data_IF_522772556719
#
_entry.id   IF_522772556719
#
_cell.length_a   1.000
_cell.length_b   1.000
_cell.length_c   1.000
_cell.angle_alpha   90.00
_cell.angle_beta   90.00
_cell.angle_gamma   90.00
#
_symmetry.space_group_name_H-M   'P 1'
#
loop_
_entity.id
_entity.type
_entity.pdbx_description
1 polymer ?
#
# COMPACT_ATOMS: atom_id res chain seq x y z
N UNK A 1 -9.34 -13.02 -21.89
CA UNK A 1 -9.74 -12.60 -20.11
C UNK A 1 -8.82 -12.38 -20.09
N UNK A 2 -8.60 -10.97 -19.28
CA UNK A 2 -8.29 -10.02 -18.72
C UNK A 2 -8.32 -10.77 -16.87
N UNK A 3 -6.76 -11.13 -16.45
CA UNK A 3 -6.70 -10.95 -15.09
C UNK A 3 -5.90 -10.41 -13.91
N UNK A 4 -6.98 -10.19 -13.07
CA UNK A 4 -6.52 -8.54 -11.96
C UNK A 4 -5.74 -9.83 -11.08
N UNK A 5 -4.72 -9.22 -10.04
CA UNK A 5 -4.14 -9.50 -9.11
C UNK A 5 -4.22 -8.68 -7.46
N UNK A 6 -5.15 -8.50 -6.53
CA UNK A 6 -5.32 -8.08 -5.46
C UNK A 6 -4.39 -8.47 -4.64
N UNK A 7 -3.31 -7.62 -4.10
CA UNK A 7 -2.46 -7.96 -3.12
C UNK A 7 -3.21 -7.15 -1.79
N UNK A 8 -3.32 -7.96 -0.17
CA UNK A 8 -3.99 -7.02 0.94
C UNK A 8 -2.71 -6.27 1.25
N UNK A 9 -3.13 -5.46 1.75
CA UNK A 9 -1.68 -4.86 3.32
C UNK A 9 -1.96 -6.29 4.38
N UNK A 10 -0.58 -6.02 4.95
CA UNK A 10 -0.24 -6.74 5.88
C UNK A 10 0.90 -6.51 6.60
N UNK A 11 1.60 -5.33 6.77
CA UNK A 11 2.86 -4.73 7.24
C UNK A 11 4.14 -5.92 6.26
N UNK A 12 5.06 -6.65 7.25
CA UNK A 12 6.19 -7.19 6.91
C UNK A 12 5.76 -8.45 5.92
N UNK A 13 4.48 -9.20 6.29
CA UNK A 13 3.66 -10.03 5.74
C UNK A 13 4.02 -9.92 4.48
N UNK A 14 3.32 -8.99 3.78
CA UNK A 14 3.65 -8.41 1.96
C UNK A 14 4.71 -8.83 1.46
N UNK A 15 5.72 -9.07 2.12
CA UNK A 15 7.17 -10.02 1.46
C UNK A 15 6.53 -11.13 0.62
N UNK A 16 5.34 -12.12 1.03
CA UNK A 16 5.01 -13.20 0.87
C UNK A 16 4.11 -13.44 -0.75
N UNK A 17 3.78 -11.76 -0.75
CA UNK A 17 3.28 -11.66 -2.27
C UNK A 17 4.17 -11.45 -3.19
N UNK A 18 5.37 -11.25 -3.18
CA UNK A 18 6.87 -11.48 -3.98
C UNK A 18 6.50 -12.75 -4.81
N UNK A 19 6.32 -14.16 -3.67
CA UNK A 19 6.19 -15.16 -3.76
C UNK A 19 4.65 -16.04 -4.49
N UNK A 20 4.08 -15.12 -3.98
CA UNK A 20 2.63 -15.58 -4.98
C UNK A 20 3.02 -15.28 -6.75
N UNK A 21 3.37 -13.92 -6.94
CA UNK A 21 4.01 -13.23 -7.97
C UNK A 21 4.77 -14.39 -8.96
N UNK A 22 5.91 -14.90 -8.38
CA UNK A 22 6.52 -16.06 -8.50
C UNK A 22 6.22 -16.83 -9.22
N UNK A 23 5.19 -17.59 -8.35
CA UNK A 23 4.50 -19.10 -8.51
C UNK A 23 3.41 -18.32 -9.86
N UNK A 24 2.83 -17.50 -10.05
CA UNK A 24 1.80 -16.85 -10.95
C UNK A 24 2.43 -16.85 -12.61
N UNK A 25 3.96 -16.67 -12.28
CA UNK A 25 4.70 -16.41 -13.56
C UNK A 25 5.75 -17.90 -13.88
N UNK A 26 6.47 -18.70 -13.04
CA UNK A 26 5.99 -19.86 -12.83
C UNK A 26 5.39 -20.87 -13.69
N UNK A 27 3.81 -20.81 -13.36
CA UNK A 27 2.91 -21.36 -14.30
C UNK A 27 2.53 -20.46 -15.72
N UNK A 28 3.12 -19.69 -16.05
CA UNK A 28 3.03 -19.09 -17.00
C UNK A 28 1.29 -18.22 -17.04
N UNK A 29 1.17 -18.35 -15.80
CA UNK A 29 0.22 -17.44 -15.88
C UNK A 29 0.18 -16.03 -15.55
N UNK A 30 -0.89 -15.26 -16.56
CA UNK A 30 0.20 -13.71 -17.16
C UNK A 30 -0.88 -13.23 -16.54
N UNK A 31 -0.90 -11.97 -15.64
CA UNK A 31 -1.55 -10.71 -15.08
C UNK A 31 -1.05 -9.76 -15.97
N UNK A 32 -2.80 -9.23 -16.08
CA UNK A 32 -2.82 -8.09 -17.01
C UNK A 32 -3.44 -6.64 -16.10
N UNK A 33 -3.49 -7.14 -15.08
CA UNK A 33 -4.17 -6.10 -14.11
C UNK A 33 -3.20 -6.02 -12.42
N UNK A 34 -2.59 -5.02 -11.71
CA UNK A 34 -2.47 -5.48 -10.30
C UNK A 34 -3.27 -4.04 -9.58
N UNK A 35 -3.71 -4.76 -8.37
CA UNK A 35 -3.70 -3.75 -6.83
C UNK A 35 -3.41 -3.97 -6.10
N UNK A 36 -2.93 -3.40 -5.35
CA UNK A 36 -2.48 -3.43 -3.61
C UNK A 36 -2.90 -1.99 -2.60
N UNK A 37 -2.99 -2.81 -1.35
CA UNK A 37 -3.21 -1.88 -0.47
C UNK A 37 -2.10 -1.88 0.67
N UNK A 38 -1.61 -0.91 1.32
CA UNK A 38 0.09 -0.73 2.31
C UNK A 38 1.20 -1.13 1.48
N UNK A 39 1.49 -2.51 2.00
CA UNK A 39 2.58 -3.46 1.72
C UNK A 39 1.97 -3.78 0.14
N UNK A 40 0.95 -4.32 -0.18
CA UNK A 40 0.46 -4.50 -0.71
C UNK A 40 0.65 -3.75 -2.28
N UNK A 41 0.24 -2.49 -2.05
CA UNK A 41 1.17 -1.41 -2.46
C UNK A 41 2.60 -1.36 -3.13
N UNK A 42 3.24 -1.85 -2.27
CA UNK A 42 4.69 -1.78 -2.27
C UNK A 42 4.94 -2.97 -3.27
N UNK A 43 4.52 -3.91 -3.35
CA UNK A 43 4.51 -4.98 -3.98
C UNK A 43 4.36 -4.75 -5.44
N UNK A 44 3.33 -4.56 -5.22
CA UNK A 44 1.98 -3.96 -6.92
C UNK A 44 2.89 -3.16 -7.74
N UNK A 45 3.25 -2.16 -6.98
CA UNK A 45 4.22 -0.85 -7.88
C UNK A 45 5.16 -1.15 -8.51
N UNK A 46 6.09 -2.13 -7.88
CA UNK A 46 7.02 -2.80 -8.43
C UNK A 46 7.13 -3.60 -9.32
N UNK A 47 6.37 -4.74 -9.31
CA UNK A 47 5.64 -5.29 -10.52
C UNK A 47 5.36 -4.94 -11.80
N UNK A 48 3.90 -4.00 -11.38
CA UNK A 48 3.36 -2.50 -12.73
C UNK A 48 4.67 -2.07 -13.44
N UNK A 49 5.88 -1.80 -12.34
CA UNK A 49 6.85 -1.26 -13.38
C UNK A 49 8.06 -2.17 -13.77
N UNK A 50 7.69 -3.54 -14.22
CA UNK A 50 8.11 -4.52 -14.39
C UNK A 50 9.58 -4.84 -13.64
N UNK A 51 9.54 -5.08 -13.06
CA UNK A 51 10.76 -5.16 -11.89
C UNK A 51 9.89 -7.17 -11.57
N UNK A 52 11.09 -8.07 -11.60
CA UNK A 52 11.15 -9.65 -11.19
C UNK A 52 10.29 -9.74 -10.01
N UNK A 53 9.54 -10.66 -9.34
CA UNK A 53 9.10 -10.98 -8.25
C UNK A 53 10.39 -11.50 -7.41
N UNK A 54 11.94 -11.86 -7.90
CA UNK A 54 12.85 -11.91 -7.23
C UNK A 54 13.40 -10.73 -6.96
N UNK A 55 13.36 -9.93 -7.74
CA UNK A 55 13.56 -8.34 -7.65
C UNK A 55 13.35 -7.85 -6.13
N UNK A 56 11.80 -7.76 -6.51
CA UNK A 56 10.87 -7.37 -4.94
C UNK A 56 11.20 -8.21 -3.80
N UNK A 57 11.09 -9.75 -3.67
CA UNK A 57 11.81 -9.94 -2.45
C UNK A 57 12.77 -9.64 -2.03
N UNK A 58 14.04 -9.38 -2.55
CA UNK A 58 15.52 -8.95 -2.73
C UNK A 58 15.16 -7.48 -1.88
N UNK A 59 14.97 -6.57 -2.67
CA UNK A 59 14.54 -5.25 -2.03
C UNK A 59 14.13 -5.18 -0.75
N UNK A 60 12.64 -6.26 -0.36
CA UNK A 60 12.31 -6.14 0.67
C UNK A 60 12.33 -7.01 1.77
N UNK A 61 13.43 -7.85 1.40
CA UNK A 61 14.37 -8.66 2.67
C UNK A 61 15.68 -8.04 2.86
N UNK A 62 16.12 -6.54 2.13
CA UNK A 62 17.36 -5.70 2.07
C UNK A 62 16.95 -4.28 3.17
N UNK A 63 15.44 -4.22 3.03
CA UNK A 63 14.95 -2.83 3.29
C UNK A 63 14.16 -3.85 5.06
N UNK A 64 13.71 -5.09 5.37
CA UNK A 64 12.82 -5.55 6.14
C UNK A 64 13.10 -4.93 7.65
N UNK A 65 14.76 -5.06 7.81
CA UNK A 65 15.22 -4.51 9.30
C UNK A 65 14.98 -3.11 9.15
N UNK A 66 14.68 -1.64 8.42
CA UNK A 66 14.53 -0.63 8.49
C UNK A 66 12.67 -0.67 8.84
N UNK A 67 12.33 -1.74 8.88
CA UNK A 67 10.51 -1.29 8.40
C UNK A 67 10.29 -2.13 10.12
N UNK A 68 10.93 -3.15 10.50
CA UNK A 68 10.39 -3.72 11.87
C UNK A 68 11.22 -3.12 12.83
N UNK A 69 12.50 -2.75 12.65
CA UNK A 69 13.27 -1.45 14.03
C UNK A 69 12.69 -0.30 14.21
N UNK A 70 11.19 -0.54 14.73
CA UNK A 70 10.60 1.13 15.03
C UNK A 70 10.40 0.11 16.16
N UNK A 71 11.84 1.06 17.32
CA UNK A 71 11.64 1.08 18.55
C UNK A 71 10.44 2.51 19.38
N UNK A 72 9.21 1.99 19.62
CA UNK A 72 8.08 2.71 19.63
C UNK A 72 8.41 3.13 20.62
N UNK A 73 8.99 2.78 21.79
CA UNK A 73 9.18 2.93 23.64
C UNK A 73 9.69 4.08 24.03
N UNK A 74 11.02 4.41 23.29
CA UNK A 74 11.44 5.63 23.80
C UNK A 74 10.52 6.73 23.74
N UNK A 75 9.61 7.28 22.44
CA UNK A 75 8.85 8.04 21.49
C UNK A 75 7.69 7.98 22.50
N UNK A 76 6.73 6.63 22.74
CA UNK A 76 6.06 6.80 23.25
C UNK A 76 5.70 7.43 25.19
N UNK A 77 7.18 7.20 25.59
CA UNK A 77 7.35 8.17 26.66
C UNK A 77 7.40 8.92 26.98
N UNK A 78 7.95 9.78 25.60
CA UNK A 78 8.09 10.93 25.28
C UNK A 78 6.19 12.05 24.87
N UNK A 79 5.60 11.21 24.83
CA UNK A 79 4.09 11.67 24.41
C UNK A 79 3.90 11.75 25.63
N UNK A 80 3.84 10.60 26.59
CA UNK A 80 3.01 10.82 27.94
C UNK A 80 3.68 11.74 28.59
N UNK A 81 4.84 12.21 28.75
CA UNK A 81 5.51 12.89 29.41
C UNK A 81 5.61 14.49 28.72
N UNK A 82 5.20 14.53 27.54
CA UNK A 82 5.39 15.60 27.23
C UNK A 82 4.08 16.61 26.46
N UNK A 83 3.12 16.80 27.14
CA UNK A 83 1.88 16.89 26.17
C UNK A 83 1.88 18.51 25.58
N UNK A 84 3.05 18.96 24.64
CA UNK A 84 3.00 20.13 23.93
C UNK A 84 3.46 19.83 22.76
N UNK A 85 4.07 19.07 22.04
CA UNK A 85 4.46 18.52 21.10
C UNK A 85 3.15 18.16 19.78
N UNK A 86 2.90 18.82 19.13
CA UNK A 86 2.11 18.44 18.02
C UNK A 86 3.02 16.70 17.26
N UNK A 87 3.31 16.15 17.90
CA UNK A 87 3.58 14.67 16.87
C UNK A 87 2.26 14.90 16.27
N UNK A 88 2.32 14.36 15.18
CA UNK A 88 1.16 14.11 13.47
C UNK A 88 1.45 12.27 13.53
N UNK A 89 2.93 11.78 14.08
CA UNK A 89 3.41 10.50 13.79
C UNK A 89 4.86 9.83 14.06
N UNK A 90 5.44 8.83 13.93
CA UNK A 90 6.93 8.66 14.65
C UNK A 90 7.77 8.83 13.24
N UNK A 91 7.17 8.65 12.38
CA UNK A 91 7.95 9.18 10.66
C UNK A 91 7.39 9.55 10.34
N UNK A 92 8.29 10.28 9.14
CA UNK A 92 7.46 11.37 7.90
C UNK A 92 7.01 10.19 6.58
N UNK A 93 8.06 9.22 6.13
CA UNK A 93 7.65 8.24 5.46
C UNK A 93 8.16 8.74 3.89
N UNK A 94 8.83 9.45 4.19
CA UNK A 94 9.52 10.51 2.93
C UNK A 94 10.76 9.29 2.60
N UNK A 95 11.83 8.82 3.48
CA UNK A 95 12.74 7.86 2.78
C UNK A 95 12.17 6.94 1.85
N UNK A 96 10.67 5.79 2.27
CA UNK A 96 10.04 5.39 1.53
C UNK A 96 9.53 5.78 0.50
N UNK A 97 9.14 7.20 0.09
CA UNK A 97 8.95 8.01 -0.97
C UNK A 97 10.26 8.47 -2.05
N UNK A 98 11.68 8.45 -1.60
CA UNK A 98 12.64 8.73 -2.07
C UNK A 98 12.78 7.34 -3.01
N UNK A 99 12.91 6.58 -1.86
CA UNK A 99 13.37 5.15 -2.35
C UNK A 99 12.77 4.61 -3.59
N UNK A 100 11.49 4.60 -3.74
CA UNK A 100 10.72 4.06 -4.35
C UNK A 100 10.62 5.07 -5.86
N UNK A 101 10.41 6.36 -5.95
CA UNK A 101 10.60 7.34 -6.99
C UNK A 101 12.13 7.02 -7.63
N UNK A 102 13.64 6.89 -6.88
CA UNK A 102 14.52 6.47 -7.18
C UNK A 102 14.28 5.29 -8.33
N UNK A 103 13.64 4.46 -7.43
CA UNK A 103 13.66 2.65 -8.53
C UNK A 103 12.90 3.04 -9.76
N UNK A 104 11.81 4.17 -9.70
CA UNK A 104 10.74 3.99 -10.55
C UNK A 104 11.46 5.14 -11.87
N UNK A 105 12.45 5.80 -11.61
CA UNK A 105 13.26 6.68 -12.31
C UNK A 105 14.07 5.51 -13.30
N UNK A 106 14.41 4.95 -12.47
CA UNK A 106 15.62 3.93 -13.29
C UNK A 106 14.61 2.83 -14.29
N UNK A 107 13.33 3.18 -14.39
CA UNK A 107 12.55 2.72 -15.58
C UNK A 107 11.90 4.30 -16.20
N UNK A 108 12.07 4.98 -16.21
CA UNK A 108 11.86 5.88 -16.81
C UNK A 108 10.24 6.60 -16.76
N UNK A 109 9.88 6.31 -15.24
CA UNK A 109 8.55 6.01 -14.42
C UNK A 109 8.58 7.12 -13.48
N UNK A 110 7.96 8.59 -13.97
CA UNK A 110 7.86 9.62 -12.56
C UNK A 110 7.08 9.57 -11.95
N UNK A 111 5.46 9.51 -12.63
CA UNK A 111 4.16 9.66 -12.07
C UNK A 111 3.19 7.53 -12.47
N UNK A 112 2.63 7.75 -11.80
CA UNK A 112 1.53 6.45 -11.80
C UNK A 112 1.17 6.09 -13.89
N UNK A 113 0.63 7.50 -14.02
CA UNK A 113 0.46 7.55 -15.73
C UNK A 113 1.47 7.04 -16.76
N UNK A 114 2.48 6.71 -16.06
CA UNK A 114 3.99 6.46 -16.70
C UNK A 114 3.94 4.55 -17.17
N UNK A 115 2.92 4.10 -16.21
CA UNK A 115 3.28 2.63 -15.69
C UNK A 115 1.94 2.30 -17.12
N UNK A 116 2.71 1.23 -17.76
CA UNK A 116 1.66 0.70 -18.88
C UNK A 116 0.40 -0.25 -18.32
N UNK A 117 1.31 -1.05 -17.47
CA UNK A 117 0.32 -2.19 -16.53
C UNK A 117 -1.20 -1.29 -15.81
N UNK A 118 -2.07 -1.64 -15.78
CA UNK A 118 -3.24 -1.23 -14.96
C UNK A 118 -2.80 -1.31 -13.52
N UNK A 119 -2.71 -0.41 -12.68
CA UNK A 119 -2.71 -0.78 -11.73
C UNK A 119 -3.66 0.74 -10.34
N UNK A 120 -3.74 -0.21 -9.15
CA UNK A 120 -4.33 0.66 -8.42
C UNK A 120 -4.60 0.87 -6.92
N UNK A 121 -4.60 1.38 -6.38
CA UNK A 121 -3.94 1.52 -5.10
C UNK A 121 -4.39 2.62 -4.08
N UNK A 122 -5.44 2.07 -3.40
CA UNK A 122 -6.35 2.73 -2.13
C UNK A 122 -5.66 3.64 -1.33
N UNK A 123 -6.08 4.62 -0.81
CA UNK A 123 -5.80 5.07 0.41
C UNK A 123 -6.81 6.01 0.93
N UNK A 124 -6.56 6.51 2.28
CA UNK A 124 -7.78 7.38 3.04
C UNK A 124 -7.55 8.40 2.69
N UNK A 125 -8.04 9.46 2.92
CA UNK A 125 -8.05 11.34 2.92
C UNK A 125 -8.65 10.98 4.09
N UNK A 126 -7.69 11.66 5.40
CA UNK A 126 -8.40 11.30 6.75
C UNK A 126 -9.20 13.07 7.03
N UNK A 127 -9.09 13.86 5.94
CA UNK A 127 -9.94 15.36 5.89
C UNK A 127 -10.89 15.06 5.89
N UNK A 128 -11.01 13.67 4.90
CA UNK A 128 -12.64 14.13 4.20
C UNK A 128 -13.05 12.46 4.73
N UNK A 129 -12.32 12.30 5.43
CA UNK A 129 -12.89 10.25 5.97
C UNK A 129 -13.51 9.83 4.44
N UNK A 130 -12.80 9.40 3.51
CA UNK A 130 -13.04 9.52 2.52
C UNK A 130 -12.15 8.24 1.88
N UNK A 131 -12.37 7.53 1.14
CA UNK A 131 -11.06 6.36 0.15
C UNK A 131 -11.07 7.68 -1.21
N UNK A 132 -9.81 7.25 -1.49
CA UNK A 132 -9.11 7.71 -2.86
C UNK A 132 -8.40 6.66 -3.54
N UNK A 133 -8.31 6.22 -4.87
CA UNK A 133 -7.81 5.36 -5.25
C UNK A 133 -6.68 5.92 -6.59
N UNK A 134 -5.20 5.68 -6.32
CA UNK A 134 -4.49 5.94 -6.80
C UNK A 134 -3.88 5.07 -8.04
N UNK A 135 -4.16 5.56 -9.32
CA UNK A 135 -4.18 4.50 -10.80
C UNK A 135 -3.65 5.18 -11.37
N UNK A 136 -3.14 4.21 -12.53
CA UNK A 136 -2.77 5.10 -13.57
C UNK A 136 -3.54 5.29 -14.83
N UNK A 137 -4.85 5.05 -14.51
CA UNK A 137 -6.27 5.27 -15.43
C UNK A 137 -7.33 5.51 -14.43
N UNK A 138 -8.38 5.90 -15.27
CA UNK A 138 -9.70 6.22 -14.36
C UNK A 138 -10.73 5.33 -15.15
N UNK A 139 -11.46 4.14 -14.52
CA UNK A 139 -12.50 3.58 -15.03
C UNK A 139 -13.11 4.04 -16.60
N UNK A 140 -13.80 3.55 -17.54
CA UNK A 140 -14.77 4.44 -18.39
C UNK A 140 -15.65 4.51 -17.86
N UNK A 141 -16.37 3.73 -17.09
CA UNK A 141 -17.86 4.03 -16.28
C UNK A 141 -17.46 4.29 -15.02
N UNK A 142 -17.06 5.75 -14.33
CA UNK A 142 -16.79 5.53 -13.28
C UNK A 142 -17.88 6.75 -12.71
N UNK A 143 -18.48 6.58 -11.79
CA UNK A 143 -19.03 7.60 -10.94
C UNK A 143 -18.52 8.67 -10.46
N UNK A 144 -17.75 8.62 -9.69
CA UNK A 144 -16.98 9.53 -9.01
C UNK A 144 -15.19 9.89 -9.04
N UNK A 145 -15.16 10.11 -10.56
CA UNK A 145 -13.43 10.39 -11.30
C UNK A 145 -12.84 11.27 -10.44
N UNK A 146 -13.76 12.42 -9.65
CA UNK A 146 -12.34 12.80 -8.69
C UNK A 146 -11.83 12.04 -7.59
N UNK A 147 -12.37 10.74 -7.17
CA UNK A 147 -11.67 10.18 -6.09
C UNK A 147 -10.53 9.01 -6.79
N UNK A 148 -10.21 9.15 -8.21
CA UNK A 148 -9.27 8.76 -9.18
C UNK A 148 -8.23 9.71 -9.25
N UNK A 149 -6.60 9.48 -8.71
CA UNK A 149 -5.71 10.43 -8.63
C UNK A 149 -4.44 9.37 -9.67
N UNK A 150 -4.87 10.27 -10.93
CA UNK A 150 -3.28 9.58 -11.82
C UNK A 150 -2.14 10.43 -11.49
N UNK A 151 -2.27 11.31 -11.64
CA UNK A 151 -0.57 12.48 -11.64
C UNK A 151 0.04 12.64 -10.58
N UNK A 152 0.18 11.57 -10.03
CA UNK A 152 1.09 11.26 -8.74
C UNK A 152 2.20 10.34 -8.87
N UNK A 153 3.55 10.82 -7.78
CA UNK A 153 4.28 9.73 -8.35
C UNK A 153 3.99 8.52 -7.45
N UNK A 154 5.11 7.99 -7.98
CA UNK A 154 5.14 6.51 -7.67
C UNK A 154 5.62 6.27 -6.12
N UNK A 155 6.75 6.75 -5.97
CA UNK A 155 7.02 6.92 -4.28
C UNK A 155 5.85 7.64 -3.35
N UNK A 156 5.20 8.69 -3.65
CA UNK A 156 3.90 9.43 -3.38
C UNK A 156 2.69 8.52 -3.16
N UNK A 157 2.57 7.35 -3.77
CA UNK A 157 1.08 7.03 -3.29
C UNK A 157 1.82 5.66 -3.31
N UNK A 158 2.87 4.67 -3.14
CA UNK A 158 3.35 3.80 -2.24
C UNK A 158 2.94 4.34 -0.74
N UNK A 159 4.12 5.92 -0.19
CA UNK A 159 3.69 6.18 0.94
C UNK A 159 1.73 6.76 1.51
N UNK A 160 1.45 7.08 0.26
CA UNK A 160 -0.24 7.48 1.18
C UNK A 160 -0.79 6.32 1.27
N UNK A 161 -0.36 5.00 0.79
CA UNK A 161 -1.52 4.14 1.11
C UNK A 161 -0.73 3.19 2.36
N UNK A 162 0.63 3.44 2.83
CA UNK A 162 1.46 2.77 3.69
C UNK A 162 1.91 3.82 4.84
N UNK A 163 0.97 4.89 4.90
CA UNK A 163 0.61 5.77 5.97
C UNK A 163 0.37 5.25 7.16
N UNK A 164 0.33 3.74 7.99
CA UNK A 164 -0.10 3.35 9.12
C UNK A 164 -0.06 4.38 9.99
N UNK A 165 -1.19 4.82 10.70
CA UNK A 165 -1.68 5.55 11.51
C UNK A 165 -0.51 5.21 12.97
N UNK A 166 -0.17 6.19 13.46
CA UNK A 166 0.39 6.21 14.63
C UNK A 166 1.91 6.18 14.16
N UNK A 167 2.28 4.91 13.44
CA UNK A 167 3.50 5.11 12.62
C UNK A 167 4.38 5.67 11.99
N UNK A 168 3.55 6.43 10.88
CA UNK A 168 4.30 7.18 9.80
C UNK A 168 2.86 8.46 9.96
N UNK A 169 3.39 9.67 9.75
CA UNK A 169 2.44 11.03 9.52
C UNK A 169 1.74 10.69 8.26
N UNK A 170 0.51 11.75 8.67
CA UNK A 170 -0.51 11.33 7.00
C UNK A 170 0.34 11.56 6.51
N UNK A 171 0.52 11.28 4.73
CA UNK A 171 1.04 12.40 3.48
C UNK A 171 0.32 12.78 3.15
N UNK A 172 0.86 14.52 2.95
CA UNK A 172 0.18 15.50 2.43
C UNK A 172 0.45 15.36 0.44
N UNK A 173 -0.47 15.74 0.40
CA UNK A 173 -0.58 15.74 -1.37
C UNK A 173 -2.34 16.83 -1.64
N UNK A 174 -1.69 17.94 -2.06
CA UNK A 174 -2.64 19.29 -2.83
C UNK A 174 -3.03 19.45 -1.61
N UNK A 175 -4.76 19.35 -1.13
CA UNK A 175 -5.58 19.43 -0.20
C UNK A 175 -5.68 18.34 0.40
N UNK A 176 -5.37 17.58 0.20
CA UNK A 176 -5.32 15.92 1.31
C UNK A 176 -4.11 15.86 2.31
N UNK A 177 -4.70 14.94 3.24
CA UNK A 177 -3.75 14.34 3.91
C UNK A 177 -4.14 12.46 4.39
N UNK A 178 -3.40 11.86 3.32
CA UNK A 178 -3.44 10.41 2.98
C UNK A 178 -2.79 9.66 3.92
N UNK A 179 -3.89 8.46 4.39
CA UNK A 179 -3.51 7.57 5.38
C UNK A 179 -3.43 6.51 4.78
N UNK A 180 -2.98 4.63 5.32
CA UNK A 180 -3.47 3.60 4.63
C UNK A 180 -4.46 3.51 4.59
N UNK A 181 -4.69 2.68 3.16
CA UNK A 181 -5.94 2.50 2.93
C UNK A 181 -6.04 1.20 3.07
N UNK A 182 -6.21 0.30 3.91
CA UNK A 182 -6.35 -0.58 4.78
C UNK A 182 -7.34 -0.62 5.68
N UNK A 183 -7.79 1.15 6.48
CA UNK A 183 -9.00 1.02 7.09
C UNK A 183 -10.04 0.78 6.40
N UNK A 184 -10.49 1.61 5.00
CA UNK A 184 -11.60 1.26 4.31
C UNK A 184 -11.39 0.16 3.35
N UNK A 185 -10.22 -0.23 2.39
CA UNK A 185 -9.94 -1.13 1.26
C UNK A 185 -9.01 -1.93 1.61
N UNK A 186 -8.97 -2.73 2.03
CA UNK A 186 -7.54 -3.48 2.33
C UNK A 186 -7.20 -4.59 0.88
N UNK A 187 -8.38 -4.82 0.36
CA UNK A 187 -8.03 -5.97 -0.94
C UNK A 187 -8.86 -4.57 -2.08
N UNK A 188 -8.24 -4.19 -3.15
CA UNK A 188 -8.81 -3.87 -4.29
C UNK A 188 -9.58 -4.62 -5.48
N UNK A 189 -10.24 -5.66 -4.63
CA UNK A 189 -10.93 -6.71 -5.71
C UNK A 189 -12.01 -5.95 -6.68
N UNK A 190 -12.73 -4.62 -6.21
CA UNK A 190 -13.78 -4.08 -6.85
C UNK A 190 -13.24 -3.34 -7.64
N UNK A 191 -12.17 -2.69 -7.27
CA UNK A 191 -11.32 -1.69 -7.93
C UNK A 191 -10.48 -2.27 -9.39
N UNK A 192 -10.25 -3.44 -9.16
CA UNK A 192 -9.94 -4.35 -10.34
C UNK A 192 -10.95 -4.58 -11.35
N UNK A 193 -11.58 -4.60 -10.83
CA UNK A 193 -12.95 -5.07 -11.97
C UNK A 193 -13.20 -4.14 -12.43
N UNK A 194 -13.21 -2.80 -11.42
CA UNK A 194 -13.95 -1.28 -12.02
C UNK A 194 -12.91 -1.10 -13.35
N UNK A 195 -11.35 -1.55 -13.43
CA UNK A 195 -10.62 -0.77 -14.35
C UNK A 195 -10.64 -2.07 -15.49
N UNK A 196 -11.14 -3.37 -15.76
CA UNK A 196 -11.70 -4.24 -16.69
C UNK A 196 -10.94 -5.43 -16.47
N UNK A 197 -10.87 -6.14 -15.25
CA UNK A 197 -10.72 -7.38 -14.90
C UNK A 197 -11.72 -8.22 -14.82
N UNK A 198 -11.35 -9.36 -15.70
CA UNK A 198 -12.83 -10.39 -15.74
C UNK A 198 -12.68 -11.10 -14.67
N UNK A 199 -11.77 -11.34 -14.41
CA UNK A 199 -11.30 -12.39 -12.89
C UNK A 199 -10.31 -11.77 -12.09
N UNK A 200 -10.53 -11.80 -10.57
CA UNK A 200 -9.43 -11.41 -9.85
C UNK A 200 -8.99 -12.16 -8.72
N UNK A 201 -7.77 -12.61 -8.97
CA UNK A 201 -6.73 -13.42 -7.39
C UNK A 201 -6.49 -12.36 -6.75
N UNK A 202 -7.15 -12.61 -5.41
CA UNK A 202 -7.10 -12.08 -4.07
C UNK A 202 -6.20 -12.88 -3.37
N UNK A 203 -5.08 -12.06 -2.73
CA UNK A 203 -4.00 -12.42 -1.80
C UNK A 203 -4.44 -11.88 -0.51
N UNK A 204 -4.71 -12.32 0.40
CA UNK A 204 -4.89 -11.87 1.92
C UNK A 204 -3.90 -12.78 2.54
N UNK A 205 -3.64 -12.15 3.87
CA UNK A 205 -3.10 -12.71 4.58
C UNK A 205 -4.18 -13.50 6.41
N UNK A 206 -4.06 -14.25 6.86
CA UNK A 206 -5.29 -14.55 7.82
C UNK A 206 -5.20 -14.16 8.85
N UNK A 207 -5.99 -13.43 9.44
CA UNK A 207 -6.02 -12.70 11.18
C UNK A 207 -5.03 -13.66 11.55
N UNK A 208 -4.61 -13.07 12.56
CA UNK A 208 -3.45 -13.76 13.58
C UNK A 208 -4.35 -13.31 14.89
N UNK A 209 -4.64 -14.12 15.60
CA UNK A 209 -4.99 -14.17 16.93
C UNK A 209 -3.65 -12.87 17.96
N UNK A 210 -4.39 -12.19 18.23
CA UNK A 210 -3.64 -11.31 19.62
C UNK A 210 -2.71 -11.83 20.43
N UNK A 211 -1.51 -12.02 20.60
CA UNK A 211 -0.78 -12.85 22.30
C UNK A 211 -0.32 -11.82 22.74
N UNK A 212 -0.43 -12.36 24.04
CA UNK A 212 0.37 -11.69 25.28
C UNK A 212 1.82 -10.41 25.03
N UNK A 213 2.32 -11.21 23.79
CA UNK A 213 3.59 -11.01 23.31
C UNK A 213 3.27 -9.62 22.35
N UNK A 214 2.20 -9.77 21.91
CA UNK A 214 1.80 -8.78 20.71
C UNK A 214 2.44 -6.99 21.52
N UNK A 215 3.02 -6.39 20.43
CA UNK A 215 2.85 -5.06 20.39
C UNK A 215 2.14 -3.92 19.99
N UNK A 216 2.16 -2.66 19.87
CA UNK A 216 1.34 -1.62 19.49
C UNK A 216 1.12 -1.76 18.25
N UNK A 217 2.54 -1.88 17.76
CA UNK A 217 2.12 -2.39 15.90
C UNK A 217 1.39 -3.68 15.41
N UNK A 218 1.14 -4.82 16.14
CA UNK A 218 0.69 -5.85 15.80
C UNK A 218 -0.87 -5.18 16.42
N UNK A 219 -1.47 -4.60 17.46
CA UNK A 219 -2.54 -4.30 17.74
C UNK A 219 -3.33 -3.30 16.59
N UNK A 220 -2.61 -2.40 15.79
CA UNK A 220 -3.10 -1.44 14.85
C UNK A 220 -3.22 -2.05 13.93
N UNK A 221 -2.39 -2.98 13.51
CA UNK A 221 -2.32 -3.78 12.18
C UNK A 221 -3.38 -4.47 12.55
N UNK A 222 -3.80 -5.26 13.01
CA UNK A 222 -5.25 -5.99 13.62
C UNK A 222 -6.48 -4.97 13.65
N UNK A 223 -5.98 -4.16 14.22
CA UNK A 223 -7.36 -2.95 13.77
C UNK A 223 -7.95 -2.93 12.34
N UNK A 224 -6.58 -2.33 11.87
CA UNK A 224 -6.72 -2.50 10.47
C UNK A 224 -7.40 -3.50 9.78
N UNK A 225 -6.89 -4.68 9.93
CA UNK A 225 -7.61 -5.84 9.26
C UNK A 225 -8.91 -6.12 9.98
N UNK A 226 -9.60 -5.87 11.11
CA UNK A 226 -10.86 -6.10 11.40
C UNK A 226 -11.54 -4.90 10.24
N UNK A 227 -11.10 -3.44 10.42
CA UNK A 227 -12.00 -2.29 9.67
C UNK A 227 -12.19 -2.87 8.06
N UNK A 228 -11.32 -3.04 7.72
CA UNK A 228 -10.79 -3.64 6.27
C UNK A 228 -11.49 -4.62 5.95
N UNK A 229 -11.70 -5.81 6.43
CA UNK A 229 -12.21 -6.94 6.46
C UNK A 229 -14.42 -6.58 6.61
N UNK A 230 -14.46 -5.99 7.43
CA UNK A 230 -16.01 -5.12 7.70
C UNK A 230 -16.89 -4.89 6.67
N UNK A 231 -16.11 -3.98 5.57
CA UNK A 231 -16.38 -3.08 4.44
C UNK A 231 -16.59 -3.53 3.31
N UNK A 232 -15.63 -4.31 2.83
CA UNK A 232 -15.32 -5.71 1.78
C UNK A 232 -16.50 -6.66 1.81
#
# INVERSE_FOLDING_TARGET
>A
MKLGVALAGGGIRGICHAGVLKALEDHHIKIDLIGGTSSGSLIASLYAMGYSPYYIYRLFKRNAKKITETNVSPLLCSFILNNKTKIKGLKSGEELEELYNKIAKRKGITTLEDIKMPIVIPTVDISKSEEYLLTNRIPEKCFNPEKYITKISVGKAVRASSSIPVIFEPCPYETHAFMDGGALNNIPVKELKQLGADKVIAVKFDAEAIREESNVMDIVMKTLDIMGNKIS
#
